data_IF_185963791993
#
_entry.id   IF_185963791993
#
_cell.length_a   1.000
_cell.length_b   1.000
_cell.length_c   1.000
_cell.angle_alpha   90.00
_cell.angle_beta   90.00
_cell.angle_gamma   90.00
#
_symmetry.space_group_name_H-M   'P 1'
#
loop_
_entity.id
_entity.type
_entity.pdbx_description
1 polymer ?
#
# COMPACT_ATOMS: atom_id res chain seq x y z
N UNK A 1 10.63 -31.17 10.05
CA UNK A 1 9.75 -30.41 11.07
C UNK A 1 8.66 -29.52 10.49
N UNK A 2 7.77 -29.81 11.02
CA UNK A 2 6.34 -29.53 10.69
C UNK A 2 6.25 -27.96 11.46
N UNK A 3 6.34 -27.02 11.00
CA UNK A 3 5.88 -25.43 11.36
C UNK A 3 4.36 -25.37 11.42
N UNK A 4 3.95 -25.24 12.85
CA UNK A 4 2.62 -25.65 13.25
C UNK A 4 2.51 -23.96 13.62
N UNK A 5 1.62 -23.24 12.83
CA UNK A 5 1.18 -21.47 13.22
C UNK A 5 -0.19 -21.61 13.91
N UNK A 6 0.25 -21.57 15.45
CA UNK A 6 -1.00 -22.21 16.37
C UNK A 6 -2.44 -21.08 16.59
N UNK A 7 -3.67 -21.48 16.47
CA UNK A 7 -4.72 -20.34 16.16
C UNK A 7 -4.85 -20.15 17.43
N UNK A 8 -5.88 -19.26 17.65
CA UNK A 8 -6.42 -18.26 19.14
C UNK A 8 -6.92 -19.43 19.70
N UNK A 9 -6.85 -19.39 20.80
CA UNK A 9 -7.27 -20.79 21.90
C UNK A 9 -8.77 -21.01 22.29
N UNK A 10 -9.41 -19.84 22.14
CA UNK A 10 -10.95 -19.49 21.72
C UNK A 10 -11.74 -19.72 23.05
N UNK A 11 -10.41 -19.38 24.01
CA UNK A 11 -11.28 -19.89 25.79
C UNK A 11 -12.44 -18.50 26.04
N UNK A 12 -13.03 -17.01 25.47
CA UNK A 12 -13.61 -16.69 25.78
C UNK A 12 -15.22 -16.62 25.18
N UNK A 13 -14.73 -17.06 23.98
CA UNK A 13 -16.29 -17.55 23.00
C UNK A 13 -17.18 -15.48 22.63
N UNK A 14 -16.60 -14.71 23.49
CA UNK A 14 -16.95 -13.13 23.90
C UNK A 14 -16.56 -12.96 21.87
N UNK A 15 -17.38 -12.13 21.58
CA UNK A 15 -17.54 -11.44 19.96
C UNK A 15 -17.80 -9.85 20.34
N UNK A 16 -16.81 -8.91 20.03
CA UNK A 16 -17.43 -7.59 19.76
C UNK A 16 -17.65 -7.31 18.05
N UNK A 17 -18.39 -6.38 18.10
CA UNK A 17 -18.89 -5.82 16.60
C UNK A 17 -18.52 -4.45 16.50
N UNK A 18 -17.52 -4.30 15.94
CA UNK A 18 -16.83 -3.22 15.33
C UNK A 18 -18.04 -1.85 15.16
N UNK A 19 -19.10 -1.96 14.78
CA UNK A 19 -20.19 -0.91 15.10
C UNK A 19 -20.49 -0.47 16.04
N UNK A 20 -20.44 -1.34 17.29
CA UNK A 20 -20.61 -1.05 18.64
C UNK A 20 -20.05 0.27 18.85
N UNK A 21 -18.91 0.52 18.34
CA UNK A 21 -17.89 1.29 18.95
C UNK A 21 -17.72 2.59 17.79
N UNK A 22 -18.81 2.67 17.16
CA UNK A 22 -18.89 3.60 15.78
C UNK A 22 -18.49 3.17 14.64
N UNK A 23 -17.90 2.68 14.15
CA UNK A 23 -17.10 2.12 13.27
C UNK A 23 -18.24 2.30 11.96
N UNK A 24 -18.45 3.22 11.04
CA UNK A 24 -19.52 3.01 10.02
C UNK A 24 -18.92 3.35 8.99
N UNK A 25 -19.67 3.19 7.66
CA UNK A 25 -19.15 3.26 6.47
C UNK A 25 -19.59 4.18 5.73
N UNK A 26 -20.54 6.03 6.31
CA UNK A 26 -20.38 6.90 6.13
C UNK A 26 -19.75 7.70 6.85
N UNK A 27 -19.17 7.04 7.37
CA UNK A 27 -17.82 8.06 8.36
C UNK A 27 -16.91 8.18 7.78
N UNK A 28 -16.17 9.33 7.20
CA UNK A 28 -14.90 9.73 6.59
C UNK A 28 -13.29 9.07 7.31
N UNK A 29 -13.68 8.99 8.64
CA UNK A 29 -12.34 8.47 9.21
C UNK A 29 -12.80 7.79 10.37
N UNK A 30 -12.65 6.24 10.03
CA UNK A 30 -12.85 5.19 11.38
C UNK A 30 -12.02 4.87 12.32
N UNK A 31 -10.73 6.04 11.90
CA UNK A 31 -9.44 5.50 13.21
C UNK A 31 -10.05 5.41 14.34
N UNK A 32 -10.44 6.46 14.93
CA UNK A 32 -10.47 6.28 16.63
C UNK A 32 -11.24 5.60 16.87
N UNK A 33 -12.91 5.13 16.42
CA UNK A 33 -13.83 4.21 16.51
C UNK A 33 -13.24 2.83 16.75
N UNK A 34 -12.13 2.38 15.56
CA UNK A 34 -11.71 1.17 15.18
C UNK A 34 -10.54 0.82 16.28
N UNK A 35 -10.06 1.59 17.04
CA UNK A 35 -8.58 1.32 17.84
C UNK A 35 -9.09 1.84 19.43
N UNK A 36 -10.61 2.50 19.48
CA UNK A 36 -11.76 2.11 20.99
C UNK A 36 -12.05 0.72 20.81
N UNK A 37 -12.46 0.19 19.49
CA UNK A 37 -13.18 -1.47 19.51
C UNK A 37 -11.71 -2.23 20.00
N UNK A 38 -10.37 -2.79 19.42
CA UNK A 38 -9.38 -3.19 19.75
C UNK A 38 -9.22 -2.87 21.34
N UNK A 39 -9.29 -1.65 21.55
CA UNK A 39 -9.00 -1.48 23.12
C UNK A 39 -9.64 -2.54 23.53
N UNK A 40 -10.86 -2.00 23.43
CA UNK A 40 -12.05 -2.63 24.66
C UNK A 40 -12.06 -4.36 24.66
N UNK A 41 -11.63 -4.79 23.42
CA UNK A 41 -10.92 -6.33 23.50
C UNK A 41 -10.12 -6.55 24.04
N UNK A 42 -8.90 -6.00 24.01
CA UNK A 42 -7.50 -6.31 24.75
C UNK A 42 -8.36 -6.06 26.26
N UNK A 43 -8.93 -4.89 26.85
CA UNK A 43 -8.93 -4.82 27.99
C UNK A 43 -10.18 -5.83 28.79
N UNK A 44 -11.36 -6.45 27.80
CA UNK A 44 -12.17 -7.14 28.64
C UNK A 44 -11.79 -8.36 27.87
N UNK A 45 -10.76 -8.86 27.34
CA UNK A 45 -10.32 -10.66 27.25
C UNK A 45 -11.14 -10.84 26.24
N UNK A 46 -11.87 -9.98 24.99
CA UNK A 46 -12.75 -10.46 24.01
C UNK A 46 -11.66 -11.02 22.58
N UNK A 47 -12.45 -12.83 22.90
CA UNK A 47 -11.57 -13.40 21.79
C UNK A 47 -11.82 -13.14 20.12
N UNK A 48 -12.71 -12.22 19.73
CA UNK A 48 -13.06 -11.72 18.57
C UNK A 48 -13.79 -10.57 18.08
N UNK A 49 -12.93 -9.60 17.22
CA UNK A 49 -13.60 -8.73 17.00
C UNK A 49 -13.99 -8.77 15.11
N UNK A 50 -15.11 -8.34 15.18
CA UNK A 50 -16.09 -8.66 13.77
C UNK A 50 -16.34 -7.15 13.13
N UNK A 51 -16.30 -6.84 11.71
CA UNK A 51 -16.53 -6.07 11.16
C UNK A 51 -17.71 -6.43 9.84
N UNK A 52 -18.93 -5.43 9.92
CA UNK A 52 -19.87 -5.80 8.76
C UNK A 52 -18.80 -5.77 7.11
N UNK A 53 -19.31 -6.12 6.28
CA UNK A 53 -19.16 -6.05 4.98
C UNK A 53 -19.68 -4.47 4.59
N UNK A 54 -18.50 -4.24 3.65
CA UNK A 54 -18.42 -2.78 3.55
C UNK A 54 -17.75 -1.76 3.33
N UNK A 55 -17.56 -0.55 2.78
CA UNK A 55 -16.71 0.10 2.44
C UNK A 55 -15.93 1.21 3.85
N UNK A 56 -15.04 1.48 4.21
CA UNK A 56 -14.29 2.13 5.58
C UNK A 56 -13.53 2.75 5.49
N UNK A 57 -13.76 4.28 5.49
CA UNK A 57 -12.29 5.10 5.08
C UNK A 57 -11.86 5.20 6.60
N UNK A 58 -10.43 5.54 6.38
CA UNK A 58 -9.66 5.84 7.32
C UNK A 58 -8.83 6.99 6.55
N UNK A 59 -9.81 8.34 6.94
CA UNK A 59 -9.56 9.32 6.28
C UNK A 59 -7.79 10.24 7.12
N UNK A 60 -8.28 11.54 7.58
CA UNK A 60 -7.41 11.89 8.56
C UNK A 60 -7.00 11.30 9.71
N UNK A 61 -6.07 10.60 10.51
CA UNK A 61 -6.25 10.85 11.51
C UNK A 61 -5.57 8.65 12.03
N UNK A 62 -5.94 8.47 12.87
CA UNK A 62 -5.22 7.33 13.25
C UNK A 62 -5.38 5.90 13.03
N UNK A 63 -4.78 5.13 12.51
CA UNK A 63 -4.86 3.82 11.65
C UNK A 63 -5.13 2.76 13.10
N UNK A 64 -5.61 1.88 12.40
CA UNK A 64 -5.44 0.62 12.91
C UNK A 64 -4.28 0.02 13.78
N UNK A 65 -4.27 -0.43 15.09
CA UNK A 65 -2.82 -0.86 15.80
C UNK A 65 -3.54 -2.18 16.73
N UNK A 66 -3.22 -3.29 16.58
CA UNK A 66 -3.63 -4.43 17.12
C UNK A 66 -1.96 -4.65 18.12
N UNK A 67 -2.20 -4.65 19.19
CA UNK A 67 -0.36 -4.36 20.18
C UNK A 67 -1.22 -4.73 21.39
N UNK A 68 0.10 -6.14 21.59
CA UNK A 68 0.31 -7.22 22.89
C UNK A 68 -1.03 -7.80 22.66
N UNK A 69 -2.35 -8.23 22.12
CA UNK A 69 -2.82 -9.02 22.06
C UNK A 69 -2.94 -10.66 22.44
N UNK A 70 -3.18 -11.40 22.77
CA UNK A 70 -3.03 -12.94 22.93
C UNK A 70 -4.69 -13.61 22.67
N UNK A 71 -4.53 -14.39 21.39
CA UNK A 71 -5.52 -15.49 21.37
C UNK A 71 -6.99 -14.98 20.93
N UNK A 72 -6.70 -14.13 19.59
CA UNK A 72 -7.45 -13.13 19.24
C UNK A 72 -7.69 -13.35 18.09
N UNK A 73 -8.76 -13.38 17.35
CA UNK A 73 -9.52 -12.71 15.65
C UNK A 73 -9.88 -11.52 15.50
N UNK A 74 -9.43 -11.18 14.28
CA UNK A 74 -9.89 -10.04 13.85
C UNK A 74 -10.44 -10.73 12.29
N UNK A 75 -11.53 -10.52 12.42
CA UNK A 75 -12.28 -10.84 10.92
C UNK A 75 -13.28 -9.67 10.45
N UNK A 76 -12.59 -9.10 9.12
CA UNK A 76 -13.37 -7.67 8.75
C UNK A 76 -14.20 -8.31 7.58
N UNK A 77 -14.76 -9.42 7.96
CA UNK A 77 -16.11 -9.56 7.04
C UNK A 77 -16.07 -9.53 5.81
N UNK A 78 -15.51 -9.31 5.10
CA UNK A 78 -15.50 -9.30 3.61
C UNK A 78 -15.33 -7.61 3.28
N UNK A 79 -14.99 -6.72 4.45
CA UNK A 79 -15.08 -5.64 4.68
C UNK A 79 -13.85 -4.61 3.47
N UNK A 80 -13.97 -3.27 3.27
CA UNK A 80 -12.69 -2.74 2.20
C UNK A 80 -12.66 -1.48 3.29
N UNK A 81 -11.18 -1.28 3.69
CA UNK A 81 -10.86 -0.24 4.62
C UNK A 81 -9.86 0.82 3.47
N UNK A 82 -9.81 1.97 3.09
CA UNK A 82 -9.38 3.15 2.01
C UNK A 82 -8.98 3.75 3.10
N UNK A 83 -7.29 3.88 2.91
CA UNK A 83 -6.52 5.16 3.65
C UNK A 83 -6.23 6.30 2.60
N UNK A 84 -5.86 7.07 3.00
CA UNK A 84 -5.64 8.33 2.85
C UNK A 84 -4.03 9.22 3.21
N UNK A 85 -3.50 8.58 4.22
CA UNK A 85 -2.12 9.22 4.81
C UNK A 85 -1.40 7.95 4.53
N UNK A 86 -0.12 8.49 4.65
CA UNK A 86 0.82 7.47 4.46
C UNK A 86 1.74 7.07 5.55
N UNK A 87 1.38 6.59 6.43
CA UNK A 87 1.53 5.66 7.71
C UNK A 87 0.71 4.24 7.51
N UNK A 88 1.54 3.00 7.98
CA UNK A 88 1.11 1.89 7.69
C UNK A 88 -0.68 1.68 8.02
N UNK A 89 -0.92 1.13 7.13
CA UNK A 89 -2.62 1.13 7.01
C UNK A 89 -3.06 0.15 8.34
N UNK A 90 -2.29 -1.22 8.80
CA UNK A 90 -2.38 -1.62 9.84
C UNK A 90 -1.27 -1.97 10.72
N UNK A 91 -1.04 -2.01 11.46
CA UNK A 91 0.15 -2.39 12.59
C UNK A 91 -0.54 -3.50 13.57
N UNK A 92 -0.11 -4.69 13.36
CA UNK A 92 -0.24 -5.99 14.42
C UNK A 92 1.03 -6.21 14.73
N UNK A 93 1.32 -5.89 16.42
CA UNK A 93 2.84 -5.51 17.28
C UNK A 93 2.47 -6.81 18.14
N UNK A 94 3.71 -7.15 18.65
CA UNK A 94 3.87 -8.11 19.70
C UNK A 94 2.31 -8.67 20.13
N UNK A 95 2.03 -9.29 19.69
CA UNK A 95 0.89 -10.25 19.38
C UNK A 95 0.80 -11.72 19.33
N UNK A 96 0.47 -12.52 20.11
CA UNK A 96 0.74 -13.99 20.22
C UNK A 96 -0.87 -14.95 19.47
N UNK A 97 -0.56 -15.83 18.87
CA UNK A 97 -1.67 -16.35 18.18
C UNK A 97 -3.20 -15.94 17.75
N UNK A 98 -2.77 -15.07 16.83
CA UNK A 98 -3.41 -14.65 16.30
C UNK A 98 -4.06 -14.61 15.02
N UNK A 99 -5.15 -14.15 14.67
CA UNK A 99 -5.64 -14.57 13.13
C UNK A 99 -6.65 -13.31 12.87
N UNK A 100 -5.97 -13.28 11.48
CA UNK A 100 -6.16 -12.35 10.80
C UNK A 100 -7.05 -12.31 9.69
N UNK A 101 -8.48 -11.81 9.60
CA UNK A 101 -9.13 -12.28 7.97
C UNK A 101 -10.28 -11.95 7.30
N UNK A 102 -10.37 -12.30 5.97
CA UNK A 102 -11.20 -11.61 5.21
C UNK A 102 -11.25 -9.94 5.44
N UNK A 103 -9.91 -9.46 4.65
CA UNK A 103 -10.60 -7.95 4.56
C UNK A 103 -9.68 -7.27 3.36
N UNK A 104 -10.47 -6.55 2.51
CA UNK A 104 -9.29 -5.77 1.58
C UNK A 104 -9.15 -4.55 2.14
N UNK A 105 -7.74 -4.13 2.12
CA UNK A 105 -7.36 -2.84 2.30
C UNK A 105 -6.54 -2.23 0.79
N UNK A 106 -6.83 -0.89 0.66
CA UNK A 106 -6.35 0.47 -0.66
C UNK A 106 -6.50 1.72 -0.35
N UNK A 107 -5.74 2.40 -0.86
CA UNK A 107 -5.41 3.88 -1.01
C UNK A 107 -6.83 4.62 -1.53
N UNK A 108 -6.66 5.69 -1.32
CA UNK A 108 -7.50 6.57 -1.93
C UNK A 108 -6.73 7.49 -3.43
N UNK A 109 -7.05 6.45 -4.24
CA UNK A 109 -6.61 6.69 -5.08
C UNK A 109 -6.90 7.95 -6.03
N UNK A 110 -8.45 8.10 -5.39
CA UNK A 110 -9.32 9.68 -6.12
C UNK A 110 -8.52 10.81 -6.04
N UNK A 111 -8.21 10.42 -4.30
CA UNK A 111 -7.66 11.69 -3.69
C UNK A 111 -6.41 12.17 -4.04
N UNK A 112 -5.16 10.60 -4.25
CA UNK A 112 -3.73 11.30 -4.65
C UNK A 112 -3.37 10.00 -5.35
N UNK A 113 -3.05 9.36 -7.13
CA UNK A 113 -3.33 8.42 -6.89
C UNK A 113 -1.42 7.97 -6.68
N UNK A 114 -1.02 6.58 -6.80
CA UNK A 114 -0.30 6.36 -6.10
C UNK A 114 1.64 6.27 -7.38
N UNK A 115 0.76 6.17 -8.60
CA UNK A 115 1.36 5.77 -9.77
C UNK A 115 0.37 6.53 -11.09
N UNK A 116 1.30 6.87 -12.27
CA UNK A 116 1.04 7.22 -13.19
C UNK A 116 1.54 6.78 -14.37
N UNK A 117 0.57 6.88 -15.68
CA UNK A 117 2.14 6.41 -16.79
C UNK A 117 2.36 7.61 -17.83
N UNK A 118 3.74 8.05 -17.57
CA UNK A 118 4.66 8.56 -18.75
C UNK A 118 5.30 8.10 -19.63
N UNK A 119 4.98 9.09 -20.62
CA UNK A 119 5.25 8.88 -21.74
C UNK A 119 6.80 10.06 -22.68
N UNK A 120 7.40 9.66 -22.70
CA UNK A 120 8.62 10.48 -23.08
C UNK A 120 8.30 11.30 -24.22
N UNK A 121 7.42 12.50 -24.60
CA UNK A 121 7.34 12.84 -25.73
C UNK A 121 8.56 13.63 -26.07
N UNK A 122 9.75 14.25 -25.50
CA UNK A 122 10.66 14.99 -26.38
C UNK A 122 11.76 14.93 -25.62
N UNK A 123 12.64 14.55 -25.83
CA UNK A 123 14.21 14.56 -25.16
C UNK A 123 14.98 16.26 -25.86
N UNK A 124 15.21 17.01 -25.30
CA UNK A 124 16.71 18.35 -25.46
C UNK A 124 17.91 17.70 -26.38
N UNK A 125 18.15 18.03 -27.22
CA UNK A 125 19.12 17.69 -28.11
C UNK A 125 20.39 17.62 -27.20
N UNK A 126 20.93 18.28 -26.19
CA UNK A 126 21.98 18.15 -25.05
C UNK A 126 21.61 17.25 -23.88
N UNK A 127 20.19 16.50 -24.21
CA UNK A 127 19.58 15.64 -23.11
C UNK A 127 19.92 16.49 -21.82
N UNK A 128 20.02 17.57 -21.42
CA UNK A 128 19.57 18.83 -20.55
C UNK A 128 18.06 18.79 -19.87
N UNK A 129 17.32 18.10 -20.72
CA UNK A 129 15.94 18.15 -20.11
C UNK A 129 15.02 17.14 -20.85
N UNK A 130 13.90 16.31 -20.51
CA UNK A 130 13.62 15.96 -21.69
C UNK A 130 11.86 16.06 -21.49
N UNK A 131 10.44 16.18 -21.69
CA UNK A 131 9.07 16.27 -22.19
C UNK A 131 8.61 15.05 -21.55
N UNK A 132 7.92 14.86 -20.51
CA UNK A 132 6.82 13.73 -20.15
C UNK A 132 5.55 13.78 -20.60
N UNK A 133 4.79 13.26 -20.82
CA UNK A 133 3.45 13.73 -21.25
C UNK A 133 2.48 12.51 -20.20
N UNK A 134 1.79 12.73 -19.36
CA UNK A 134 0.93 12.03 -18.85
C UNK A 134 -0.50 12.01 -19.55
N UNK A 135 -1.16 10.53 -20.32
CA UNK A 135 -2.09 10.34 -21.38
C UNK A 135 -3.18 9.89 -20.31
N UNK A 136 -3.16 10.00 -19.24
CA UNK A 136 -4.48 9.86 -18.49
C UNK A 136 -4.88 11.10 -17.99
N UNK A 137 -4.62 12.14 -18.24
CA UNK A 137 -5.26 13.41 -17.66
C UNK A 137 -5.17 14.64 -18.24
N UNK A 138 -6.09 15.12 -18.82
CA UNK A 138 -6.14 16.35 -19.50
C UNK A 138 -5.19 17.37 -18.46
N UNK A 139 -5.05 17.55 -17.21
CA UNK A 139 -4.12 18.71 -16.48
C UNK A 139 -4.15 17.31 -15.33
N UNK A 140 -2.59 17.26 -15.29
CA UNK A 140 -1.56 16.71 -13.99
C UNK A 140 -2.12 17.11 -12.61
N UNK A 141 -2.76 16.45 -11.99
CA UNK A 141 -3.37 16.92 -10.55
C UNK A 141 -2.15 17.84 -9.56
N UNK A 142 -2.59 18.69 -8.96
CA UNK A 142 -1.32 19.50 -8.22
C UNK A 142 -0.84 18.90 -7.11
N UNK A 143 0.72 18.90 -7.08
CA UNK A 143 1.54 18.17 -5.81
C UNK A 143 1.30 16.47 -6.35
N UNK A 144 1.44 16.40 -7.63
CA UNK A 144 1.82 15.07 -7.47
C UNK A 144 3.22 15.17 -8.12
N UNK A 145 3.98 14.12 -6.86
CA UNK A 145 5.34 14.09 -7.06
C UNK A 145 6.36 13.47 -7.91
N UNK A 146 6.88 13.41 -8.82
CA UNK A 146 7.70 12.45 -9.82
C UNK A 146 9.20 11.97 -9.10
N UNK A 147 8.89 10.46 -8.44
CA UNK A 147 9.88 10.17 -7.81
C UNK A 147 10.69 9.28 -8.26
N UNK A 148 10.06 8.17 -9.04
CA UNK A 148 10.66 6.94 -9.84
C UNK A 148 9.58 6.91 -11.07
N UNK A 149 10.76 6.64 -12.20
CA UNK A 149 10.38 6.30 -13.54
C UNK A 149 10.67 4.55 -13.82
N UNK A 150 9.57 3.61 -13.70
CA UNK A 150 10.15 2.49 -14.08
C UNK A 150 9.70 2.32 -15.71
N UNK A 151 10.24 1.34 -16.22
CA UNK A 151 10.25 1.67 -17.81
C UNK A 151 9.27 0.15 -18.05
N UNK A 152 8.26 0.41 -18.89
CA UNK A 152 7.16 -0.13 -18.66
C UNK A 152 6.58 -0.76 -20.40
N UNK A 153 6.20 -1.80 -21.01
CA UNK A 153 5.74 -1.80 -22.07
C UNK A 153 4.29 -1.64 -22.21
N UNK A 154 4.20 -0.21 -22.90
CA UNK A 154 2.50 0.39 -23.04
C UNK A 154 1.56 -0.72 -23.59
N UNK A 155 1.90 -1.83 -24.30
CA UNK A 155 0.75 -2.49 -24.79
C UNK A 155 0.56 -3.98 -24.34
N UNK A 156 1.64 -4.39 -23.08
CA UNK A 156 1.19 -5.52 -22.28
C UNK A 156 1.07 -4.86 -20.63
N UNK A 157 1.81 -3.85 -20.21
CA UNK A 157 1.62 -3.38 -19.18
C UNK A 157 3.04 -4.29 -18.06
N UNK A 158 3.73 -4.71 -18.83
CA UNK A 158 5.22 -5.43 -18.00
C UNK A 158 6.16 -4.36 -17.85
N UNK A 159 6.97 -5.00 -16.96
CA UNK A 159 8.26 -4.29 -16.77
C UNK A 159 9.05 -4.02 -17.81
N UNK A 160 9.89 -3.04 -18.34
CA UNK A 160 10.78 -2.93 -19.54
C UNK A 160 10.37 -2.42 -20.87
N UNK A 161 10.76 -1.05 -21.22
CA UNK A 161 10.97 -0.78 -22.58
C UNK A 161 12.37 -0.71 -23.27
N UNK A 162 12.36 -0.81 -24.64
CA UNK A 162 13.38 -1.15 -24.83
C UNK A 162 14.06 0.53 -24.75
N UNK A 163 15.55 0.15 -24.55
CA UNK A 163 16.42 1.32 -23.86
C UNK A 163 16.33 1.54 -22.55
N UNK A 164 15.18 1.34 -21.46
CA UNK A 164 14.48 1.80 -20.97
C UNK A 164 15.22 1.35 -19.54
N UNK A 165 15.75 2.52 -18.80
CA UNK A 165 15.96 2.15 -17.30
C UNK A 165 15.29 2.75 -16.45
N UNK A 166 15.32 2.22 -15.36
CA UNK A 166 14.65 2.66 -14.12
C UNK A 166 15.68 4.06 -13.52
N UNK A 167 14.82 5.00 -13.19
CA UNK A 167 15.76 6.44 -12.54
C UNK A 167 14.82 6.91 -11.81
N UNK A 168 15.14 8.38 -11.26
CA UNK A 168 14.55 9.00 -10.34
C UNK A 168 14.69 9.42 -9.13
N UNK A 169 14.44 10.05 -8.20
CA UNK A 169 14.64 10.67 -6.45
C UNK A 169 15.91 11.92 -7.01
N UNK A 170 17.07 12.20 -6.69
CA UNK A 170 17.62 13.00 -6.51
C UNK A 170 18.29 13.67 -7.71
N UNK A 171 18.40 12.72 -8.80
CA UNK A 171 18.95 12.92 -10.08
C UNK A 171 17.90 13.67 -10.53
N UNK A 172 16.85 13.76 -10.48
CA UNK A 172 16.09 14.78 -11.27
C UNK A 172 15.70 16.15 -10.89
N UNK A 173 15.61 17.33 -11.95
CA UNK A 173 15.94 18.59 -11.45
C UNK A 173 14.59 19.26 -11.58
N UNK A 174 14.52 20.55 -11.43
CA UNK A 174 13.30 21.41 -11.72
C UNK A 174 11.88 20.78 -12.87
N UNK A 175 11.17 20.61 -12.41
CA UNK A 175 9.66 20.35 -12.84
C UNK A 175 8.46 20.90 -13.60
N UNK A 176 8.63 21.24 -14.97
CA UNK A 176 8.10 22.97 -15.41
C UNK A 176 6.92 22.20 -15.86
N UNK A 177 4.88 22.79 -15.58
CA UNK A 177 4.26 22.27 -16.72
C UNK A 177 4.69 23.20 -17.90
N UNK A 178 4.76 22.44 -19.10
CA UNK A 178 4.35 22.97 -20.34
C UNK A 178 3.21 23.16 -21.01
N UNK A 179 2.27 22.27 -20.20
CA UNK A 179 0.95 22.09 -20.99
C UNK A 179 0.25 21.09 -20.15
N UNK A 180 -0.94 21.25 -19.38
CA UNK A 180 -1.66 20.56 -18.90
C UNK A 180 -1.14 19.18 -18.28
N UNK A 181 -1.21 18.35 -19.38
CA UNK A 181 -0.73 17.18 -19.34
C UNK A 181 0.92 16.81 -19.59
N UNK A 182 1.45 17.78 -19.59
CA UNK A 182 3.26 17.77 -20.22
C UNK A 182 4.20 18.23 -19.06
N UNK A 183 4.86 17.90 -18.40
CA UNK A 183 6.01 18.49 -17.81
C UNK A 183 7.60 18.35 -18.14
N UNK A 184 7.79 19.10 -17.68
CA UNK A 184 9.29 19.17 -18.51
C UNK A 184 9.89 19.42 -17.08
N UNK A 185 11.04 18.03 -17.20
CA UNK A 185 12.10 17.52 -15.97
C UNK A 185 13.37 17.86 -16.89
N UNK A 186 13.83 18.95 -15.64
CA UNK A 186 15.58 19.08 -16.09
C UNK A 186 16.01 17.64 -15.92
N UNK A 187 17.70 17.63 -16.25
CA UNK A 187 18.60 16.32 -16.56
C UNK A 187 19.86 17.19 -15.88
N UNK A 188 20.47 17.34 -14.07
CA UNK A 188 21.65 17.98 -13.90
C UNK A 188 22.23 17.63 -14.65
N UNK A 189 22.68 15.95 -15.12
CA UNK A 189 23.77 15.12 -15.70
C UNK A 189 23.39 14.61 -16.70
N UNK A 190 23.74 15.18 -18.06
CA UNK A 190 23.02 14.46 -19.11
C UNK A 190 23.61 13.33 -19.61
N UNK A 191 24.54 12.85 -19.32
CA UNK A 191 25.77 11.91 -19.45
C UNK A 191 24.78 10.72 -19.17
N UNK A 192 24.04 10.63 -17.88
CA UNK A 192 23.59 9.36 -17.52
C UNK A 192 22.04 8.97 -17.98
N UNK A 193 21.61 10.02 -18.69
CA UNK A 193 20.14 9.80 -19.11
C UNK A 193 20.43 9.67 -21.11
N UNK A 194 21.60 9.70 -21.91
CA UNK A 194 21.65 9.06 -23.08
C UNK A 194 20.46 8.01 -23.57
N UNK A 195 20.06 7.02 -22.46
CA UNK A 195 19.05 6.42 -22.63
C UNK A 195 17.56 6.83 -23.11
N UNK A 196 17.05 8.04 -22.80
CA UNK A 196 16.01 8.44 -23.04
C UNK A 196 15.92 8.92 -24.49
N UNK A 197 14.49 8.52 -24.79
CA UNK A 197 13.97 8.53 -26.42
C UNK A 197 12.65 9.03 -26.11
N UNK A 198 12.17 8.96 -27.12
CA UNK A 198 10.91 9.44 -27.63
C UNK A 198 9.94 8.22 -27.72
N UNK A 199 8.84 7.81 -27.11
CA UNK A 199 8.02 6.71 -26.94
C UNK A 199 8.18 5.97 -25.61
N UNK A 200 9.27 5.99 -24.98
CA UNK A 200 9.80 5.30 -23.78
C UNK A 200 8.54 5.86 -22.89
N UNK A 201 7.74 4.34 -22.21
CA UNK A 201 6.71 5.02 -21.11
C UNK A 201 7.07 4.10 -20.06
N UNK A 202 6.94 4.65 -18.85
CA UNK A 202 7.46 4.78 -17.57
C UNK A 202 5.46 4.39 -16.80
N UNK A 203 6.02 3.42 -15.67
CA UNK A 203 4.99 4.41 -14.42
C UNK A 203 5.82 4.84 -13.28
N UNK A 204 5.04 5.82 -13.87
CA UNK A 204 5.54 6.82 -12.93
C UNK A 204 5.11 6.91 -11.69
N UNK A 205 6.35 6.23 -10.64
CA UNK A 205 5.77 6.43 -8.90
C UNK A 205 5.81 7.80 -8.11
N UNK A 206 4.16 8.10 -7.60
CA UNK A 206 4.33 9.24 -6.49
C UNK A 206 4.59 8.72 -5.12
N UNK A 207 4.27 7.74 -5.07
CA UNK A 207 4.45 6.55 -3.49
C UNK A 207 6.40 6.34 -3.64
N UNK A 208 6.50 5.85 -2.74
CA UNK A 208 7.60 4.23 -2.85
C UNK A 208 8.23 3.57 -1.77
N UNK A 209 8.37 4.10 -0.48
CA UNK A 209 8.37 3.23 0.90
C UNK A 209 7.78 4.25 1.89
N UNK A 210 6.88 5.14 1.57
CA UNK A 210 5.85 5.84 2.48
C UNK A 210 5.51 5.20 3.66
N UNK A 211 4.81 3.98 3.29
CA UNK A 211 4.15 3.14 4.37
C UNK A 211 3.54 1.78 4.01
N UNK A 212 3.71 0.75 4.59
CA UNK A 212 2.98 -0.56 4.44
C UNK A 212 1.93 -0.60 4.19
N UNK A 213 1.10 -1.44 3.49
CA UNK A 213 -0.31 -1.93 4.25
C UNK A 213 -0.41 -2.48 5.51
N UNK A 214 0.42 -3.37 5.44
CA UNK A 214 0.68 -4.51 6.61
C UNK A 214 1.61 -4.24 7.70
N UNK A 215 2.54 -3.90 8.49
CA UNK A 215 3.23 -3.63 9.34
C UNK A 215 3.01 -4.97 10.18
N UNK A 216 3.76 -6.35 10.37
CA UNK A 216 4.10 -6.71 11.22
C UNK A 216 4.95 -7.22 12.08
N UNK A 217 5.04 -7.03 13.50
CA UNK A 217 6.50 -6.31 14.33
C UNK A 217 6.23 -7.28 15.37
N UNK A 218 6.98 -8.11 15.17
CA UNK A 218 7.89 -9.16 16.49
C UNK A 218 6.26 -10.14 17.64
N UNK A 219 5.24 -10.48 16.47
CA UNK A 219 4.49 -11.00 16.60
C UNK A 219 4.67 -12.72 16.54
N UNK A 220 4.15 -13.93 17.58
CA UNK A 220 3.90 -15.30 17.55
C UNK A 220 2.90 -15.92 17.18
N UNK A 221 3.36 -17.03 16.15
CA UNK A 221 1.66 -17.89 15.43
C UNK A 221 0.94 -16.50 15.20
N UNK A 222 1.16 -15.78 14.07
CA UNK A 222 0.21 -14.76 13.48
C UNK A 222 0.09 -15.28 11.85
N UNK A 223 -1.41 -15.61 11.75
CA UNK A 223 -1.81 -15.97 10.75
C UNK A 223 -2.80 -15.12 9.86
N UNK A 224 -2.15 -14.19 8.64
CA UNK A 224 -3.66 -13.09 7.95
C UNK A 224 -3.97 -14.43 6.53
N UNK A 225 -5.70 -14.29 6.58
CA UNK A 225 -6.10 -15.39 5.56
C UNK A 225 -7.04 -14.50 5.05
N UNK A 226 -7.02 -14.80 3.59
CA UNK A 226 -8.02 -13.91 2.41
C UNK A 226 -8.36 -13.00 2.66
N UNK A 227 -6.48 -11.93 2.85
CA UNK A 227 -6.35 -10.44 2.82
C UNK A 227 -6.23 -10.07 1.51
N UNK A 228 -6.73 -8.83 0.69
CA UNK A 228 -6.34 -8.59 -0.41
C UNK A 228 -5.67 -6.69 -0.02
N UNK A 229 -4.72 -7.02 -1.29
CA UNK A 229 -4.06 -5.46 -0.93
C UNK A 229 -4.35 -5.28 -2.55
N UNK A 230 -5.17 -4.12 -2.78
CA UNK A 230 -5.45 -3.35 -3.92
C UNK A 230 -4.52 -1.83 -4.37
N UNK A 231 -3.81 -1.18 -2.89
CA UNK A 231 -2.64 -0.06 -3.36
C UNK A 231 -2.23 -0.10 -2.00
N UNK A 232 -1.08 0.65 -1.93
CA UNK A 232 -0.24 0.90 -0.72
C UNK A 232 0.76 1.61 -1.25
N UNK A 233 0.84 3.17 -0.72
CA UNK A 233 2.48 3.86 -0.68
C UNK A 233 3.82 3.35 -0.27
N UNK A 234 3.80 1.92 -0.48
CA UNK A 234 4.84 1.26 0.37
C UNK A 234 4.73 -0.08 -0.43
N UNK A 235 5.24 -0.76 0.83
CA UNK A 235 5.22 -2.71 0.92
C UNK A 235 3.57 -2.96 0.80
N UNK A 236 3.12 -4.43 0.83
CA UNK A 236 1.84 -4.60 1.13
C UNK A 236 1.92 -5.22 2.33
N UNK A 237 3.24 -6.04 2.53
CA UNK A 237 3.42 -6.60 3.91
C UNK A 237 4.77 -6.70 4.11
N UNK A 238 4.79 -6.48 5.70
CA UNK A 238 6.64 -6.22 6.08
C UNK A 238 6.09 -6.40 7.52
N UNK A 239 7.36 -7.96 7.34
CA UNK A 239 7.42 -8.88 8.65
C UNK A 239 8.91 -8.43 9.23
N UNK A 240 8.94 -8.12 10.68
CA UNK A 240 10.64 -7.68 10.92
C UNK A 240 10.41 -7.66 12.55
N UNK A 241 11.49 -7.86 13.07
CA UNK A 241 11.94 -8.10 14.50
C UNK A 241 11.79 -9.41 15.10
N UNK A 242 11.54 -9.51 15.99
CA UNK A 242 11.21 -11.21 16.10
C UNK A 242 10.61 -11.51 16.17
N UNK A 243 9.78 -11.91 14.85
CA UNK A 243 8.33 -12.29 14.46
C UNK A 243 8.57 -13.98 14.26
N UNK A 244 7.62 -14.46 14.61
CA UNK A 244 8.01 -16.36 14.48
C UNK A 244 6.84 -16.87 14.18
N UNK A 245 6.86 -17.92 13.60
CA UNK A 245 5.99 -18.37 13.58
C UNK A 245 4.20 -17.86 12.72
N UNK A 246 4.78 -17.33 11.56
CA UNK A 246 3.70 -16.37 10.95
C UNK A 246 3.57 -16.96 9.67
N UNK A 247 2.35 -16.69 8.89
CA UNK A 247 2.37 -16.97 7.57
C UNK A 247 0.45 -16.11 6.91
N UNK A 248 0.83 -16.22 5.69
CA UNK A 248 0.12 -15.32 4.84
C UNK A 248 -0.65 -16.73 4.16
N UNK A 249 -2.02 -16.55 4.10
CA UNK A 249 -3.06 -18.27 3.33
C UNK A 249 -3.81 -17.29 2.74
N UNK A 250 -3.82 -17.06 1.06
CA UNK A 250 -4.83 -16.60 0.47
C UNK A 250 -5.08 -15.19 0.34
N UNK A 251 -3.31 -14.70 0.61
CA UNK A 251 -3.28 -12.92 0.62
C UNK A 251 -3.11 -12.93 -0.97
N UNK A 252 -3.20 -11.72 -1.15
CA UNK A 252 -3.73 -11.13 -2.86
C UNK A 252 -3.04 -9.45 -2.81
N UNK A 253 -1.81 -9.76 -3.70
CA UNK A 253 -1.62 -8.21 -3.95
C UNK A 253 -1.90 -8.30 -5.68
N UNK A 254 -2.61 -7.22 -5.93
CA UNK A 254 -3.08 -7.50 -7.22
C UNK A 254 -3.71 -5.61 -7.46
N UNK A 255 -3.64 -5.42 -9.22
CA UNK A 255 -4.26 -4.26 -9.12
C UNK A 255 -5.49 -4.61 -9.10
N UNK A 256 -6.74 -3.26 -8.32
CA UNK A 256 -7.88 -3.38 -8.34
C UNK A 256 -8.60 -4.26 -9.72
N UNK A 257 -9.54 -5.06 -9.65
CA UNK A 257 -9.94 -5.39 -10.80
C UNK A 257 -11.23 -4.01 -11.42
N UNK A 258 -11.32 -3.71 -12.77
CA UNK A 258 -12.43 -2.87 -13.57
C UNK A 258 -11.60 -1.43 -13.17
N UNK A 259 -10.23 -1.11 -12.87
CA UNK A 259 -9.78 0.20 -12.68
C UNK A 259 -8.44 -0.17 -13.96
N UNK A 260 -8.11 1.31 -14.38
CA UNK A 260 -7.05 1.53 -15.15
C UNK A 260 -5.52 1.31 -14.51
N UNK A 261 -5.56 1.53 -12.85
CA UNK A 261 -4.64 1.44 -12.18
C UNK A 261 -3.44 0.79 -12.59
N UNK A 262 -2.00 1.53 -13.16
CA UNK A 262 -0.56 0.52 -13.50
C UNK A 262 -0.30 -0.11 -12.56
N UNK A 263 -0.28 0.22 -11.28
CA UNK A 263 0.39 -0.72 -10.35
C UNK A 263 -0.91 -1.23 -8.77
N UNK A 264 -0.31 -1.60 -7.79
CA UNK A 264 -1.06 -1.74 -6.99
C UNK A 264 -0.03 -1.61 -5.76
N UNK A 265 0.94 -2.12 -5.15
CA UNK A 265 1.53 -1.08 -4.08
C UNK A 265 3.09 -0.85 -4.85
N UNK A 266 3.59 0.44 -4.08
CA UNK A 266 4.50 1.06 -5.03
C UNK A 266 6.22 0.40 -4.59
N UNK A 267 6.41 -0.30 -3.63
CA UNK A 267 7.52 -1.24 -3.53
C UNK A 267 6.97 -2.92 -3.34
N UNK A 268 7.71 -3.34 -2.69
CA UNK A 268 7.77 -5.29 -2.76
C UNK A 268 6.16 -5.80 -1.79
N UNK A 269 5.51 -6.84 -2.87
CA UNK A 269 4.71 -7.43 -2.18
C UNK A 269 4.59 -8.22 -0.87
N UNK A 270 5.25 -8.53 -0.62
CA UNK A 270 6.19 -9.06 0.84
C UNK A 270 7.37 -8.64 1.13
N UNK A 271 7.93 -7.85 2.17
CA UNK A 271 9.18 -7.78 2.62
C UNK A 271 9.61 -8.09 4.58
N UNK A 272 10.79 -9.30 4.33
CA UNK A 272 11.08 -9.66 5.72
C UNK A 272 12.06 -9.03 5.71
N UNK A 273 12.45 -8.28 6.69
CA UNK A 273 13.57 -7.81 7.28
C UNK A 273 13.92 -8.24 9.25
N UNK A 274 14.90 -8.95 9.50
CA UNK A 274 14.70 -10.16 10.67
C UNK A 274 13.20 -10.70 11.22
N UNK A 275 14.04 -12.32 10.95
CA UNK A 275 12.78 -12.93 11.32
C UNK A 275 13.37 -14.08 12.06
N UNK A 276 12.22 -14.87 12.97
CA UNK A 276 12.79 -15.77 13.32
C UNK A 276 12.44 -17.40 12.44
N UNK A 277 11.63 -16.92 12.01
CA UNK A 277 10.82 -18.06 10.94
C UNK A 277 9.41 -18.33 11.81
#
# INVERSE_FOLDING_TARGET
>A
MEITIMKPLGESGRKARAEEFGVRADSDCNGAAMRRAIQHCKNEGIGELLVQPGVYRFGAGQHPVFEELSDFRFDGGGAEFVFRSAEAFIAIRHCRRMEFRNLTVDWDWDLSPLASIGVVERVSEDTSWFELAFPEYESVPAGLDIRTLNPMNPRTLTPGCEWGREFGGNVLGEVLEVRGNIMRIALPDPVDFRFLNRGQAYIVRHYVYDAPAFELHENEHLKLEEVTVYGAPGHAFVATGGQHHWGLARCRLLKRPGTTRCISATADGCHISNSLG
#
